data_IF_594183581153
#
_entry.id   IF_594183581153
#
_cell.length_a   1.000
_cell.length_b   1.000
_cell.length_c   1.000
_cell.angle_alpha   90.00
_cell.angle_beta   90.00
_cell.angle_gamma   90.00
#
_symmetry.space_group_name_H-M   'P 1'
#
loop_
_entity.id
_entity.type
_entity.pdbx_description
1 polymer ?
#
# COMPACT_ATOMS: atom_id res chain seq x y z
N UNK A 1 78.60 -26.75 -7.76
CA UNK A 1 77.54 -26.58 -8.52
C UNK A 1 76.20 -26.40 -8.37
N UNK A 2 75.76 -25.33 -8.14
CA UNK A 2 74.32 -25.36 -7.52
C UNK A 2 72.75 -24.83 -8.91
N UNK A 3 71.92 -25.29 -9.19
CA UNK A 3 71.11 -24.75 -10.11
C UNK A 3 70.82 -23.45 -10.07
N UNK A 4 70.13 -23.33 -11.47
CA UNK A 4 69.86 -22.06 -11.78
C UNK A 4 68.17 -21.99 -11.29
N UNK A 5 68.03 -21.35 -10.73
CA UNK A 5 66.45 -20.51 -10.58
C UNK A 5 66.33 -19.55 -11.36
N UNK A 6 65.73 -19.84 -12.53
CA UNK A 6 64.99 -18.73 -13.58
C UNK A 6 64.03 -17.89 -12.87
N UNK A 7 64.47 -16.42 -12.64
CA UNK A 7 63.03 -15.24 -12.16
C UNK A 7 61.86 -15.50 -12.76
N UNK A 8 60.55 -16.50 -11.94
CA UNK A 8 59.96 -15.85 -12.68
C UNK A 8 59.39 -14.70 -12.93
N UNK A 9 58.24 -14.17 -13.45
CA UNK A 9 57.00 -13.16 -13.35
C UNK A 9 57.89 -11.28 -13.97
N UNK A 10 57.77 -11.83 -15.21
CA UNK A 10 57.81 -10.47 -15.96
C UNK A 10 56.45 -10.24 -16.03
N UNK A 11 55.81 -9.60 -15.22
CA UNK A 11 54.51 -9.21 -14.87
C UNK A 11 54.61 -7.28 -14.43
N UNK A 12 55.57 -6.89 -14.56
CA UNK A 12 55.33 -5.37 -14.76
C UNK A 12 54.38 -4.66 -15.64
N UNK A 13 53.60 -5.44 -15.49
CA UNK A 13 52.36 -4.72 -16.46
C UNK A 13 51.46 -3.33 -16.11
N UNK A 14 52.26 -2.22 -16.04
CA UNK A 14 52.13 -0.85 -15.92
C UNK A 14 50.76 -0.10 -15.76
N UNK A 15 49.90 -0.15 -14.54
CA UNK A 15 48.39 0.13 -14.16
C UNK A 15 48.71 1.27 -14.83
N UNK A 16 47.88 1.22 -16.46
CA UNK A 16 47.35 2.62 -17.34
C UNK A 16 46.27 3.31 -16.07
N UNK A 17 46.69 4.35 -15.33
CA UNK A 17 45.56 4.92 -14.77
C UNK A 17 44.45 5.26 -15.83
N UNK A 18 43.41 4.65 -15.25
CA UNK A 18 42.08 5.06 -16.32
C UNK A 18 41.73 6.73 -15.98
N UNK A 19 41.29 7.25 -16.47
CA UNK A 19 41.19 8.34 -16.81
C UNK A 19 40.04 8.71 -15.75
N UNK A 20 39.85 9.24 -14.64
CA UNK A 20 39.40 9.91 -13.64
C UNK A 20 37.72 10.55 -14.83
N UNK A 21 36.97 9.26 -14.26
CA UNK A 21 35.85 10.52 -15.35
C UNK A 21 35.44 11.51 -14.12
N UNK A 22 34.36 12.37 -14.56
CA UNK A 22 34.12 13.82 -14.33
C UNK A 22 33.00 13.74 -13.41
N UNK A 23 32.40 14.78 -13.16
CA UNK A 23 31.38 14.91 -12.03
C UNK A 23 30.03 14.07 -12.90
N UNK A 24 29.80 12.97 -12.78
CA UNK A 24 28.47 12.75 -13.57
C UNK A 24 27.40 12.29 -12.60
N UNK A 25 26.82 13.62 -13.29
CA UNK A 25 25.23 14.11 -12.59
C UNK A 25 24.28 12.98 -13.63
N UNK A 26 24.89 10.97 -12.57
CA UNK A 26 23.77 10.54 -12.73
C UNK A 26 23.16 9.43 -11.74
N UNK A 27 22.08 9.16 -12.06
CA UNK A 27 21.22 8.25 -11.03
C UNK A 27 22.04 7.36 -10.25
N UNK A 28 23.69 7.20 -10.05
CA UNK A 28 24.19 6.38 -9.19
C UNK A 28 25.12 7.24 -8.26
N UNK A 29 25.07 8.60 -8.45
CA UNK A 29 25.87 9.90 -8.02
C UNK A 29 24.96 10.85 -7.64
N UNK A 30 23.51 10.97 -7.42
CA UNK A 30 22.65 11.70 -6.62
C UNK A 30 21.90 10.91 -4.80
N UNK A 31 21.80 11.61 -4.11
CA UNK A 31 21.16 10.81 -3.13
C UNK A 31 20.25 9.97 -2.95
N UNK A 32 20.62 8.61 -2.97
CA UNK A 32 19.62 7.30 -3.22
C UNK A 32 17.92 8.43 -2.90
N UNK A 33 17.43 8.56 -4.01
CA UNK A 33 16.14 9.24 -3.78
C UNK A 33 14.81 7.97 -3.33
N UNK A 34 13.57 8.47 -2.52
CA UNK A 34 13.07 7.62 -1.94
C UNK A 34 12.28 6.30 -2.97
N UNK A 35 11.92 6.67 -4.31
CA UNK A 35 12.02 5.62 -5.62
C UNK A 35 13.53 4.80 -6.03
N UNK A 36 14.19 4.92 -5.98
CA UNK A 36 15.33 4.23 -6.14
C UNK A 36 15.68 3.59 -5.64
N UNK A 37 15.45 3.46 -4.06
CA UNK A 37 15.34 2.78 -2.63
C UNK A 37 14.55 1.77 -3.02
N UNK A 38 12.71 1.93 -3.48
CA UNK A 38 11.80 1.76 -3.28
C UNK A 38 12.30 0.29 -4.29
N UNK A 39 12.66 0.56 -5.98
CA UNK A 39 13.15 0.01 -7.29
C UNK A 39 14.25 -0.84 -6.43
N UNK A 40 15.22 -1.24 -6.04
CA UNK A 40 16.25 -1.48 -5.65
C UNK A 40 15.92 -3.01 -4.12
N UNK A 41 14.68 -2.28 -3.42
CA UNK A 41 14.62 -3.25 -2.42
C UNK A 41 13.38 -4.34 -3.73
N UNK A 42 12.07 -3.85 -4.19
CA UNK A 42 11.39 -5.07 -4.79
C UNK A 42 12.42 -5.77 -5.99
N UNK A 43 13.29 -5.26 -6.80
CA UNK A 43 14.28 -6.28 -7.76
C UNK A 43 14.86 -7.32 -6.63
N UNK A 44 15.59 -7.08 -4.91
CA UNK A 44 16.26 -7.46 -4.15
C UNK A 44 15.10 -8.72 -4.04
N UNK A 45 13.72 -8.38 -3.52
CA UNK A 45 12.99 -8.92 -3.29
C UNK A 45 12.23 -10.45 -4.13
N UNK A 46 12.48 -9.75 -5.59
CA UNK A 46 12.04 -10.46 -7.00
C UNK A 46 13.14 -11.76 -6.89
N UNK A 47 14.14 -11.31 -6.59
CA UNK A 47 15.26 -11.98 -7.22
C UNK A 47 15.62 -13.28 -5.73
N UNK A 48 15.20 -12.77 -4.20
CA UNK A 48 15.23 -13.38 -3.43
C UNK A 48 14.07 -14.33 -3.42
N UNK A 49 12.94 -14.03 -4.13
CA UNK A 49 11.54 -15.05 -4.19
C UNK A 49 11.89 -15.66 -5.00
N UNK A 50 12.47 -15.44 -6.38
CA UNK A 50 12.78 -16.56 -7.51
C UNK A 50 14.13 -17.23 -6.79
N UNK A 51 15.09 -17.34 -5.68
CA UNK A 51 15.86 -18.10 -5.18
C UNK A 51 15.34 -19.41 -4.40
N UNK A 52 14.50 -18.67 -3.43
CA UNK A 52 14.15 -19.45 -3.01
C UNK A 52 12.97 -20.62 -3.25
N UNK A 53 11.89 -20.12 -4.28
CA UNK A 53 11.09 -20.85 -4.96
C UNK A 53 12.47 -21.76 -6.37
N UNK A 54 13.10 -21.94 -6.33
CA UNK A 54 14.15 -22.41 -7.07
C UNK A 54 14.77 -23.42 -6.14
N UNK A 55 15.62 -23.03 -4.69
CA UNK A 55 15.61 -24.22 -3.84
C UNK A 55 14.63 -24.76 -3.35
N UNK A 56 13.87 -24.66 -2.92
CA UNK A 56 12.51 -24.93 -2.89
C UNK A 56 11.84 -26.50 -3.85
N UNK A 57 11.84 -25.91 -5.15
CA UNK A 57 12.16 -26.74 -6.11
C UNK A 57 12.77 -28.11 -6.27
N UNK A 58 14.19 -27.89 -5.79
CA UNK A 58 15.26 -28.84 -6.31
C UNK A 58 14.85 -29.70 -4.37
N UNK A 59 14.58 -28.71 -3.39
CA UNK A 59 14.21 -29.90 -1.93
C UNK A 59 13.17 -30.84 -2.58
N UNK A 60 11.57 -30.54 -3.26
CA UNK A 60 10.94 -30.91 -3.30
C UNK A 60 11.03 -32.29 -4.07
N UNK A 61 11.91 -31.77 -5.12
CA UNK A 61 12.25 -32.82 -6.35
C UNK A 61 13.27 -34.12 -5.31
N UNK A 62 13.87 -33.59 -4.84
CA UNK A 62 14.94 -34.71 -4.00
C UNK A 62 14.05 -35.77 -2.96
N UNK A 63 13.09 -34.75 -2.21
CA UNK A 63 11.71 -35.67 -1.66
C UNK A 63 11.24 -36.33 -1.66
N UNK A 64 10.82 -36.05 -3.42
CA UNK A 64 10.10 -37.14 -3.99
C UNK A 64 10.74 -38.32 -4.94
N UNK A 65 12.17 -37.91 -5.01
CA UNK A 65 13.21 -39.09 -5.55
C UNK A 65 13.25 -40.05 -4.07
N UNK A 66 13.37 -39.44 -2.85
CA UNK A 66 13.42 -40.44 -1.98
C UNK A 66 12.72 -40.43 -1.16
N UNK A 67 11.09 -40.26 -1.51
CA UNK A 67 9.88 -41.17 -1.02
C UNK A 67 9.69 -42.00 -1.31
N UNK A 68 9.97 -43.08 -0.21
CA UNK A 68 9.22 -44.32 -0.27
C UNK A 68 7.80 -44.63 -1.34
N UNK A 69 7.99 -45.70 -1.81
CA UNK A 69 6.62 -46.05 -2.77
C UNK A 69 5.52 -46.14 -1.83
N UNK A 70 4.63 -45.52 -2.09
CA UNK A 70 2.87 -45.38 -1.47
C UNK A 70 2.65 -46.74 -1.26
N UNK A 71 2.82 -47.07 0.16
CA UNK A 71 2.21 -48.58 0.94
C UNK A 71 0.62 -48.22 0.07
N UNK A 72 0.13 -49.31 -0.82
CA UNK A 72 -0.96 -49.38 -1.36
C UNK A 72 -1.76 -49.53 -0.17
N UNK A 73 -2.65 -48.64 0.46
CA UNK A 73 -3.95 -48.60 0.98
C UNK A 73 -4.68 -48.66 -0.01
N UNK A 74 -5.48 -49.96 0.01
CA UNK A 74 -6.62 -50.76 -0.67
C UNK A 74 -7.83 -49.72 -0.34
N UNK A 75 -8.92 -49.62 -1.30
CA UNK A 75 -10.27 -49.02 -0.58
C UNK A 75 -10.83 -49.81 0.00
N UNK A 76 -11.34 -49.14 1.20
CA UNK A 76 -12.51 -50.28 1.72
C UNK A 76 -13.81 -48.83 1.64
N UNK A 77 -14.48 -49.38 0.33
CA UNK A 77 -15.87 -48.90 0.56
C UNK A 77 -16.62 -50.07 1.49
N UNK A 78 -17.99 -48.86 2.00
CA UNK A 78 -18.92 -49.49 2.82
C UNK A 78 -19.26 -50.14 4.19
N UNK A 79 -19.88 -50.25 4.82
CA UNK A 79 -20.47 -50.51 5.97
C UNK A 79 -21.46 -49.39 7.02
N UNK A 80 -22.25 -49.97 6.92
CA UNK A 80 -23.24 -48.45 7.98
C UNK A 80 -23.41 -49.13 9.83
N UNK A 81 -23.71 -48.72 10.55
CA UNK A 81 -24.46 -49.15 11.68
C UNK A 81 -26.07 -48.05 11.39
N UNK A 82 -27.20 -48.71 11.54
CA UNK A 82 -28.28 -48.95 12.36
C UNK A 82 -28.63 -49.78 13.37
N UNK A 83 -29.13 -48.77 14.75
CA UNK A 83 -29.72 -49.02 15.42
C UNK A 83 -29.33 -50.06 17.16
N UNK A 84 -29.76 -50.19 17.83
CA UNK A 84 -30.76 -49.13 18.75
C UNK A 84 -30.41 -49.91 20.15
N UNK A 85 -30.69 -49.31 21.27
CA UNK A 85 -31.09 -48.98 22.75
C UNK A 85 -30.73 -47.93 23.91
N UNK A 86 -31.64 -47.53 24.09
CA UNK A 86 -33.05 -47.61 24.98
C UNK A 86 -32.49 -47.47 26.59
N UNK A 87 -32.70 -46.30 27.22
CA UNK A 87 -32.34 -46.03 28.43
C UNK A 87 -32.65 -44.93 29.03
N UNK A 88 -33.99 -45.24 29.54
CA UNK A 88 -34.96 -44.57 30.56
C UNK A 88 -34.35 -42.85 30.95
N UNK A 89 -35.56 -42.17 31.51
CA UNK A 89 -35.61 -40.40 32.19
C UNK A 89 -35.74 -41.05 33.53
N UNK A 90 -34.95 -39.95 34.22
CA UNK A 90 -35.12 -39.54 35.79
C UNK A 90 -34.50 -38.35 35.88
N UNK A 91 -35.43 -37.54 35.88
CA UNK A 91 -35.14 -36.06 36.82
C UNK A 91 -35.96 -36.15 38.29
N UNK A 92 -36.12 -35.73 39.70
CA UNK A 92 -35.24 -34.75 40.07
C UNK A 92 -34.34 -34.67 41.35
N UNK A 93 -33.14 -33.75 40.96
CA UNK A 93 -32.96 -32.94 42.24
C UNK A 93 -32.03 -31.71 42.02
N UNK A 94 -32.13 -30.68 42.34
CA UNK A 94 -32.12 -29.41 41.81
C UNK A 94 -30.86 -28.44 43.02
N UNK A 95 -29.77 -28.95 42.77
CA UNK A 95 -28.73 -28.34 43.39
C UNK A 95 -28.25 -27.08 42.50
N UNK A 96 -27.92 -26.05 42.94
CA UNK A 96 -27.25 -25.27 42.34
C UNK A 96 -25.73 -25.67 41.70
N UNK A 97 -26.18 -26.22 40.30
CA UNK A 97 -24.73 -26.04 39.57
C UNK A 97 -24.08 -25.27 39.32
N UNK A 98 -22.85 -25.47 38.97
CA UNK A 98 -22.08 -23.80 39.25
C UNK A 98 -22.59 -23.84 37.69
N UNK A 99 -22.76 -23.19 36.86
CA UNK A 99 -23.31 -23.01 35.67
C UNK A 99 -22.25 -22.57 34.78
N UNK A 100 -21.61 -22.97 33.50
CA UNK A 100 -20.46 -23.14 32.74
C UNK A 100 -20.92 -21.52 32.69
N UNK A 101 -19.67 -21.25 32.25
CA UNK A 101 -19.49 -19.59 32.20
C UNK A 101 -20.32 -19.00 30.34
N UNK A 102 -19.90 -19.94 29.67
CA UNK A 102 -20.76 -19.82 28.03
C UNK A 102 -22.42 -20.22 28.68
N UNK A 103 -22.35 -20.58 29.49
CA UNK A 103 -24.38 -20.91 29.83
C UNK A 103 -24.60 -19.40 30.44
N UNK A 104 -23.72 -18.95 31.16
CA UNK A 104 -24.38 -17.87 31.55
C UNK A 104 -24.30 -16.61 30.40
N UNK A 105 -23.62 -16.22 29.56
CA UNK A 105 -23.51 -15.56 28.36
C UNK A 105 -25.17 -15.82 27.87
N UNK A 106 -25.35 -17.15 27.05
CA UNK A 106 -26.48 -17.45 26.22
C UNK A 106 -27.33 -17.17 27.44
N UNK A 107 -27.71 -17.13 29.01
CA UNK A 107 -28.65 -16.36 29.56
C UNK A 107 -28.72 -14.96 29.87
N UNK A 108 -27.88 -14.74 29.84
CA UNK A 108 -27.71 -13.00 29.51
C UNK A 108 -28.03 -12.29 28.60
N UNK A 109 -27.77 -12.97 27.29
CA UNK A 109 -28.25 -12.85 25.43
C UNK A 109 -29.90 -13.58 25.56
N UNK A 110 -30.03 -13.94 26.10
CA UNK A 110 -31.26 -14.63 26.15
C UNK A 110 -32.83 -12.88 27.30
N UNK A 111 -32.20 -13.43 28.40
CA UNK A 111 -32.89 -12.15 28.90
C UNK A 111 -32.64 -10.87 28.51
N UNK A 112 -31.56 -10.73 27.55
CA UNK A 112 -31.46 -8.97 26.95
C UNK A 112 -32.87 -9.07 25.32
N UNK A 113 -32.66 -10.22 24.94
CA UNK A 113 -33.49 -10.72 24.19
C UNK A 113 -34.95 -10.39 24.69
N UNK A 114 -35.21 -11.44 25.94
CA UNK A 114 -36.76 -10.64 26.43
C UNK A 114 -37.00 -9.47 26.30
N UNK A 115 -36.06 -8.63 27.11
CA UNK A 115 -36.67 -7.19 27.54
C UNK A 115 -36.48 -6.01 26.43
N UNK A 116 -36.30 -6.64 25.40
CA UNK A 116 -36.20 -6.09 23.72
C UNK A 116 -37.75 -6.51 23.08
N UNK A 117 -38.90 -7.66 23.64
CA UNK A 117 -40.10 -8.01 23.27
C UNK A 117 -41.11 -7.29 24.07
N UNK A 118 -40.97 -6.83 25.06
CA UNK A 118 -42.13 -6.19 25.71
C UNK A 118 -42.78 -5.14 25.00
N UNK A 119 -41.68 -4.06 24.25
CA UNK A 119 -42.41 -3.17 23.54
C UNK A 119 -43.20 -3.89 21.90
N UNK A 120 -44.11 -3.27 21.61
CA UNK A 120 -44.94 -2.99 20.04
C UNK A 120 -45.13 -4.77 19.68
N UNK A 121 -46.23 -5.24 19.52
CA UNK A 121 -46.88 -5.82 18.75
C UNK A 121 -47.13 -5.16 17.33
N UNK A 122 -46.44 -4.42 16.54
CA UNK A 122 -46.25 -3.64 15.22
C UNK A 122 -44.70 -3.77 14.78
N UNK A 123 -44.44 -5.29 13.85
CA UNK A 123 -43.77 -5.04 12.62
C UNK A 123 -43.48 -6.29 12.25
N UNK A 124 -44.38 -6.91 11.78
CA UNK A 124 -44.19 -8.57 11.24
C UNK A 124 -43.94 -8.08 9.27
N UNK A 125 -43.45 -6.83 9.01
CA UNK A 125 -42.25 -5.79 8.15
C UNK A 125 -41.06 -6.02 8.36
N UNK A 126 -40.64 -5.33 9.83
CA UNK A 126 -39.29 -4.71 9.68
C UNK A 126 -38.26 -6.20 10.07
N UNK A 127 -38.67 -7.73 9.88
CA UNK A 127 -37.51 -8.68 9.91
C UNK A 127 -37.30 -8.75 8.33
N UNK A 128 -37.62 -7.91 7.48
CA UNK A 128 -36.64 -8.06 6.46
C UNK A 128 -35.33 -7.69 6.28
N UNK A 129 -34.66 -8.75 6.69
CA UNK A 129 -33.15 -8.56 6.78
C UNK A 129 -32.85 -7.66 5.75
N UNK A 130 -32.07 -6.36 6.15
CA UNK A 130 -31.39 -5.38 4.96
C UNK A 130 -31.05 -5.98 3.99
N UNK A 131 -31.61 -6.20 2.63
CA UNK A 131 -31.22 -6.98 1.61
C UNK A 131 -29.71 -7.02 1.37
N UNK A 132 -28.95 -7.92 1.55
CA UNK A 132 -27.78 -7.61 1.51
C UNK A 132 -27.61 -6.85 -0.19
N UNK A 133 -27.13 -6.37 -0.20
CA UNK A 133 -26.26 -5.89 -2.06
C UNK A 133 -26.41 -6.84 -2.86
N UNK A 134 -26.92 -7.07 -4.14
CA UNK A 134 -26.47 -8.38 -4.76
C UNK A 134 -25.15 -8.38 -4.80
N UNK A 135 -24.67 -9.32 -5.47
CA UNK A 135 -23.17 -9.28 -6.22
C UNK A 135 -22.68 -8.13 -7.18
N UNK A 136 -23.61 -8.19 -7.92
CA UNK A 136 -23.27 -6.77 -9.03
C UNK A 136 -23.27 -5.77 -8.51
N UNK A 137 -24.27 -5.15 -7.58
CA UNK A 137 -24.80 -3.84 -6.68
C UNK A 137 -23.46 -3.62 -6.30
N UNK A 138 -22.75 -4.36 -5.20
CA UNK A 138 -21.45 -4.78 -4.60
C UNK A 138 -20.64 -3.84 -6.19
N UNK A 139 -20.22 -4.57 -6.79
CA UNK A 139 -19.60 -4.33 -7.87
C UNK A 139 -19.98 -2.83 -8.66
N UNK A 140 -21.02 -2.18 -8.87
CA UNK A 140 -21.48 -1.03 -9.59
C UNK A 140 -20.83 0.23 -8.02
N UNK A 141 -21.13 -0.22 -7.06
CA UNK A 141 -20.75 0.88 -6.26
C UNK A 141 -19.55 1.00 -5.62
N UNK A 142 -18.66 -0.13 -5.99
CA UNK A 142 -17.43 -0.25 -5.75
C UNK A 142 -16.80 0.77 -7.71
N UNK A 143 -17.42 0.92 -8.70
CA UNK A 143 -16.96 1.28 -9.72
C UNK A 143 -17.28 3.08 -9.63
N UNK A 144 -18.14 2.94 -8.94
CA UNK A 144 -18.78 4.77 -8.25
C UNK A 144 -18.07 5.02 -7.55
N UNK A 145 -17.47 4.88 -6.61
CA UNK A 145 -16.56 4.92 -5.67
C UNK A 145 -15.55 5.42 -6.38
N UNK A 146 -15.01 4.36 -7.19
CA UNK A 146 -13.39 4.71 -7.40
C UNK A 146 -13.42 5.89 -8.64
N UNK A 147 -14.35 6.22 -9.38
CA UNK A 147 -14.66 7.29 -10.18
C UNK A 147 -14.66 8.98 -9.49
N UNK A 148 -15.20 8.47 -8.08
CA UNK A 148 -15.58 9.46 -7.52
C UNK A 148 -14.27 9.93 -6.58
N UNK A 149 -13.16 8.96 -6.42
CA UNK A 149 -12.00 9.17 -5.86
C UNK A 149 -11.10 9.96 -6.76
N UNK A 150 -11.15 9.14 -8.16
CA UNK A 150 -10.52 9.97 -9.26
C UNK A 150 -10.65 11.32 -9.61
N UNK A 151 -12.39 11.37 -9.48
CA UNK A 151 -12.44 13.06 -9.61
C UNK A 151 -12.13 14.17 -8.52
N UNK A 152 -12.41 13.34 -7.90
CA UNK A 152 -11.69 14.20 -6.38
C UNK A 152 -10.46 14.63 -6.52
N UNK A 153 -9.51 13.57 -6.89
CA UNK A 153 -7.92 13.64 -6.95
C UNK A 153 -7.33 14.24 -8.41
N UNK A 154 -8.39 14.33 -9.39
CA UNK A 154 -7.77 15.04 -11.10
C UNK A 154 -8.30 16.83 -10.08
N UNK A 155 -9.48 16.93 -9.63
CA UNK A 155 -9.95 18.11 -8.74
C UNK A 155 -8.92 18.80 -8.46
N UNK A 156 -8.54 18.27 -7.21
CA UNK A 156 -6.96 18.36 -6.18
C UNK A 156 -6.12 18.87 -6.92
N UNK A 157 -5.43 18.15 -8.01
CA UNK A 157 -4.46 18.40 -8.96
C UNK A 157 -4.59 19.44 -10.12
N UNK A 158 -5.90 19.80 -10.16
CA UNK A 158 -6.27 20.70 -11.36
C UNK A 158 -6.42 22.12 -9.94
N UNK A 159 -6.92 21.82 -8.48
CA UNK A 159 -6.66 23.20 -8.06
C UNK A 159 -5.24 23.80 -7.95
N UNK A 160 -4.11 22.71 -7.55
CA UNK A 160 -3.02 23.28 -6.95
C UNK A 160 -2.16 23.46 -8.77
N UNK A 161 -2.81 23.08 -9.52
CA UNK A 161 -2.28 23.67 -10.80
C UNK A 161 -2.87 25.06 -11.22
N UNK A 162 -3.79 25.51 -11.37
CA UNK A 162 -4.54 26.88 -11.65
C UNK A 162 -4.16 27.66 -10.54
N UNK A 163 -3.50 27.17 -8.97
CA UNK A 163 -3.19 27.90 -8.36
C UNK A 163 -1.54 28.43 -8.46
N UNK A 164 -0.89 27.19 -8.69
CA UNK A 164 0.52 27.12 -9.83
C UNK A 164 0.76 28.31 -10.92
N UNK A 165 -0.24 28.14 -12.19
CA UNK A 165 -0.50 29.19 -13.41
C UNK A 165 -0.93 30.42 -12.72
N UNK A 166 -1.55 30.81 -11.95
CA UNK A 166 -2.05 31.81 -11.18
C UNK A 166 -0.77 32.57 -11.14
N UNK A 167 0.16 32.03 -9.79
CA UNK A 167 1.61 32.37 -9.37
C UNK A 167 2.20 32.44 -10.56
N UNK A 168 2.62 32.04 -11.61
CA UNK A 168 3.35 32.15 -12.66
C UNK A 168 3.18 33.18 -13.65
N UNK A 169 1.72 33.41 -14.04
CA UNK A 169 0.96 34.40 -14.33
C UNK A 169 1.30 35.50 -14.26
N UNK A 170 1.03 35.67 -12.85
CA UNK A 170 1.36 37.16 -12.10
C UNK A 170 2.73 37.58 -12.07
N UNK A 171 3.79 36.58 -11.90
CA UNK A 171 5.30 36.71 -11.94
C UNK A 171 5.46 37.02 -13.09
N UNK A 172 4.92 36.87 -14.18
CA UNK A 172 5.31 36.65 -16.01
C UNK A 172 4.93 38.10 -16.00
N UNK A 173 3.86 38.36 -15.66
CA UNK A 173 2.63 40.01 -15.79
C UNK A 173 3.67 41.31 -15.15
N UNK A 174 3.98 40.49 -13.95
CA UNK A 174 5.05 41.62 -12.89
C UNK A 174 6.12 42.05 -14.05
N UNK A 175 6.90 40.91 -14.10
CA UNK A 175 8.31 40.94 -15.15
C UNK A 175 7.75 41.30 -16.09
N UNK A 176 7.20 41.74 -17.29
CA UNK A 176 6.77 42.24 -18.22
C UNK A 176 6.56 43.54 -17.89
N UNK A 177 6.24 43.90 -16.76
CA UNK A 177 6.17 45.46 -16.66
C UNK A 177 6.96 46.38 -15.99
N UNK A 178 7.73 45.14 -15.65
CA UNK A 178 9.07 45.63 -14.99
C UNK A 178 9.76 45.92 -15.99
N UNK A 179 9.59 45.31 -17.69
CA UNK A 179 10.94 44.97 -18.29
C UNK A 179 10.47 46.38 -19.40
N UNK A 180 9.09 46.55 -19.37
CA UNK A 180 8.44 47.97 -19.92
C UNK A 180 8.69 49.04 -18.88
N UNK A 181 9.29 49.19 -17.61
CA UNK A 181 10.20 50.43 -16.84
C UNK A 181 11.45 51.05 -17.51
N UNK A 182 11.89 50.21 -18.31
CA UNK A 182 13.90 49.95 -18.90
C UNK A 182 13.37 50.61 -20.23
N UNK A 183 14.69 51.52 -20.45
CA UNK A 183 14.61 52.43 -21.66
C UNK A 183 15.62 51.73 -22.54
N UNK A 184 15.57 52.27 -24.01
CA UNK A 184 16.45 51.38 -24.93
C UNK A 184 17.73 51.39 -24.87
N UNK A 185 18.14 52.26 -24.01
CA UNK A 185 19.50 52.44 -23.29
C UNK A 185 19.84 51.73 -22.14
N UNK A 186 18.82 50.96 -21.36
CA UNK A 186 18.60 50.03 -20.78
C UNK A 186 18.55 50.77 -19.45
N UNK A 187 18.44 52.19 -19.44
CA UNK A 187 18.32 53.14 -17.79
C UNK A 187 16.68 52.89 -17.15
N UNK A 188 16.86 52.68 -16.02
CA UNK A 188 15.98 52.51 -15.17
C UNK A 188 14.56 54.09 -15.35
N UNK A 189 13.49 53.97 -15.85
CA UNK A 189 12.38 54.84 -15.57
C UNK A 189 11.92 55.12 -14.12
N UNK A 190 12.69 55.25 -13.02
CA UNK A 190 12.36 55.54 -11.49
C UNK A 190 10.43 55.63 -11.35
N UNK A 191 9.92 57.04 -11.79
CA UNK A 191 8.73 57.20 -11.87
C UNK A 191 7.63 55.59 -12.41
N UNK A 192 8.42 54.69 -13.45
CA UNK A 192 6.74 53.64 -13.35
C UNK A 192 7.61 52.72 -12.66
N UNK A 193 8.52 52.48 -12.03
CA UNK A 193 8.65 51.08 -11.50
C UNK A 193 8.71 51.19 -10.22
N UNK A 194 8.99 53.10 -9.46
CA UNK A 194 8.27 52.89 -8.29
C UNK A 194 6.59 53.01 -7.99
N UNK A 195 5.96 53.18 -8.71
CA UNK A 195 4.35 52.21 -8.87
C UNK A 195 4.42 50.72 -8.94
N UNK A 196 5.06 50.20 -10.09
CA UNK A 196 4.98 48.73 -9.37
C UNK A 196 5.69 48.09 -8.43
N UNK A 197 6.80 48.50 -7.98
CA UNK A 197 7.20 48.52 -6.39
C UNK A 197 6.41 48.42 -5.41
N UNK A 198 6.00 49.95 -5.29
CA UNK A 198 4.85 50.26 -4.09
C UNK A 198 3.51 49.27 -4.22
N UNK A 199 3.18 48.83 -5.61
CA UNK A 199 1.93 47.65 -5.52
C UNK A 199 2.64 46.49 -4.94
N UNK A 200 3.38 45.94 -5.19
CA UNK A 200 3.98 44.91 -4.55
C UNK A 200 4.15 44.77 -3.44
N UNK A 201 4.42 46.01 -2.44
CA UNK A 201 4.85 46.45 -1.07
C UNK A 201 3.17 46.05 -0.76
N UNK A 202 2.53 46.53 -1.29
CA UNK A 202 0.71 47.27 -0.56
C UNK A 202 -0.17 45.79 -0.48
N UNK A 203 0.35 44.87 -1.50
CA UNK A 203 0.18 43.65 -1.59
C UNK A 203 0.79 42.70 -0.53
N UNK A 204 2.32 42.38 -0.49
CA UNK A 204 2.97 42.07 0.83
C UNK A 204 2.36 42.67 1.95
N UNK A 205 2.02 43.54 2.66
CA UNK A 205 1.26 43.74 3.75
C UNK A 205 0.03 43.83 3.76
N UNK A 206 -0.70 43.48 2.82
CA UNK A 206 -1.94 43.11 2.71
C UNK A 206 -2.83 41.66 3.17
N UNK A 207 -0.93 41.07 2.40
CA UNK A 207 -1.29 39.23 2.99
C UNK A 207 -0.80 38.86 4.34
N UNK A 208 0.07 40.13 5.13
CA UNK A 208 0.56 39.63 6.36
C UNK A 208 -0.32 40.00 7.34
N UNK A 209 -1.45 41.02 7.33
CA UNK A 209 -2.48 41.16 8.18
C UNK A 209 -3.32 39.91 7.68
#
# INVERSE_FOLDING_TARGET
>A
MAPKHQKEGADASQEVKKPKHGFRVGPENLPDGPWRRKVTKVKRELIHKAKVKKAYAKIKAREQENAPPPKTSQPVQDEAPAGADAGEEKQPEKEPEVMHPTRHLMLADEAKAQENSVGEHNSDGNRRRTRRPGYYEKQLGKAAELRQEEEKRRQEFQRRREEREQKMAERDRYKRAMAKTRDRDGNKKLGRESSLLLDKVKKMIAEKR
#
